data_IF_049121157927
#
_entry.id   IF_049121157927
#
_cell.length_a   1.000
_cell.length_b   1.000
_cell.length_c   1.000
_cell.angle_alpha   90.00
_cell.angle_beta   90.00
_cell.angle_gamma   90.00
#
_symmetry.space_group_name_H-M   'P 1'
#
loop_
_entity.id
_entity.type
_entity.pdbx_description
1 polymer ?
#
# COMPACT_ATOMS: atom_id res chain seq x y z
N UNK A 1 -7.63 -6.55 2.92
CA UNK A 1 -7.49 -4.98 2.49
C UNK A 1 -8.07 -4.92 0.76
N UNK A 2 -8.31 -4.19 1.14
CA UNK A 2 -9.46 -3.48 -0.27
C UNK A 2 -8.64 -2.25 -0.90
N UNK A 3 -8.09 -3.07 -2.22
CA UNK A 3 -7.36 -1.49 -3.30
C UNK A 3 -8.63 -0.45 -3.70
N UNK A 4 -7.96 0.41 -2.91
CA UNK A 4 -9.00 1.89 -3.44
C UNK A 4 -8.38 2.88 -4.75
N UNK A 5 -6.93 2.67 -4.60
CA UNK A 5 -6.24 3.15 -5.81
C UNK A 5 -5.12 2.59 -6.11
N UNK A 6 -4.54 3.40 -7.74
CA UNK A 6 -3.28 3.05 -8.27
C UNK A 6 -2.86 4.46 -8.97
N UNK A 7 -1.95 4.88 -8.83
CA UNK A 7 -0.94 5.63 -9.61
C UNK A 7 0.54 5.39 -9.64
N UNK A 8 0.91 5.39 -10.98
CA UNK A 8 2.04 4.95 -11.32
C UNK A 8 3.18 6.61 -11.39
N UNK A 9 3.75 6.49 -11.02
CA UNK A 9 5.68 7.23 -11.78
C UNK A 9 6.38 6.59 -12.71
N UNK A 10 6.39 7.09 -13.58
CA UNK A 10 7.62 6.46 -14.78
C UNK A 10 9.00 7.08 -13.30
N UNK A 11 9.88 6.25 -14.11
CA UNK A 11 11.37 6.06 -13.71
C UNK A 11 11.95 6.33 -14.76
N UNK A 12 11.90 5.25 -16.00
CA UNK A 12 12.47 4.98 -17.14
C UNK A 12 11.93 3.92 -17.90
N UNK A 13 11.83 3.99 -19.44
CA UNK A 13 11.33 2.77 -19.91
C UNK A 13 11.03 1.53 -19.98
N UNK A 14 11.38 0.93 -18.65
CA UNK A 14 11.83 -0.26 -18.23
C UNK A 14 11.14 -0.41 -16.64
N UNK A 15 11.15 0.49 -15.80
CA UNK A 15 10.56 1.11 -14.49
C UNK A 15 10.10 2.46 -14.20
N UNK A 16 8.73 2.12 -12.76
CA UNK A 16 8.09 2.45 -12.82
C UNK A 16 7.99 2.57 -11.46
N UNK A 17 7.27 3.53 -9.98
CA UNK A 17 6.66 3.26 -8.98
C UNK A 17 5.15 3.22 -8.93
N UNK A 18 4.59 1.73 -8.48
CA UNK A 18 3.25 1.91 -8.26
C UNK A 18 2.46 2.92 -6.46
N UNK A 19 2.25 3.53 -6.67
CA UNK A 19 1.42 4.07 -6.00
C UNK A 19 0.21 3.68 -5.81
N UNK A 20 0.37 2.59 -4.75
CA UNK A 20 -1.19 1.76 -3.96
C UNK A 20 -1.24 2.11 -2.66
N UNK A 21 -3.10 3.22 -2.83
CA UNK A 21 -3.81 2.91 -1.41
C UNK A 21 -4.46 2.13 -1.47
N UNK A 22 -4.58 0.94 -0.33
CA UNK A 22 -4.98 0.45 0.29
C UNK A 22 -5.89 1.00 1.73
N UNK A 23 -6.86 0.29 1.98
CA UNK A 23 -7.65 -0.20 3.12
C UNK A 23 -7.51 -1.08 3.82
N UNK A 24 -7.54 -1.38 5.32
CA UNK A 24 -7.29 -2.50 6.05
C UNK A 24 -8.41 -2.27 6.82
N UNK A 25 -9.54 -3.09 6.61
CA UNK A 25 -10.61 -3.27 8.24
C UNK A 25 -10.12 -3.91 9.20
N UNK A 26 -9.54 -3.27 10.75
CA UNK A 26 -9.60 -4.53 11.79
C UNK A 26 -10.65 -4.44 12.39
N UNK A 27 -11.33 -5.36 12.84
CA UNK A 27 -12.25 -5.94 13.76
C UNK A 27 -11.28 -5.77 15.24
N UNK A 28 -12.61 -5.04 15.84
CA UNK A 28 -12.33 -4.64 17.40
C UNK A 28 -13.10 -5.16 18.30
N UNK A 29 -13.04 -5.84 19.49
CA UNK A 29 -13.91 -6.37 20.45
C UNK A 29 -14.74 -5.33 20.68
N UNK A 30 -16.32 -5.57 21.26
CA UNK A 30 -17.13 -4.69 21.79
C UNK A 30 -17.78 -3.21 20.99
N UNK A 31 -16.56 -3.17 19.65
CA UNK A 31 -16.42 -1.70 19.23
C UNK A 31 -16.92 -2.07 17.82
N UNK A 32 -17.33 -0.86 17.14
CA UNK A 32 -17.32 -0.99 15.28
C UNK A 32 -16.08 -1.16 14.56
N UNK A 33 -15.61 -1.72 13.67
CA UNK A 33 -14.73 -2.06 12.67
C UNK A 33 -14.21 -0.74 12.63
N UNK A 34 -12.79 -0.64 12.50
CA UNK A 34 -11.92 0.40 12.11
C UNK A 34 -11.15 -0.13 10.90
N UNK A 35 -11.88 1.38 9.93
CA UNK A 35 -10.74 1.35 8.65
C UNK A 35 -10.01 2.05 8.88
N UNK A 36 -8.78 1.79 8.50
CA UNK A 36 -7.46 1.99 8.16
C UNK A 36 -6.60 2.41 6.74
N UNK A 37 -6.51 3.64 6.31
CA UNK A 37 -6.01 3.96 5.22
C UNK A 37 -4.64 4.20 5.23
N UNK A 38 -3.53 3.64 3.82
CA UNK A 38 -2.18 3.83 3.65
C UNK A 38 -1.93 3.93 2.50
N UNK A 39 -0.36 4.19 1.93
CA UNK A 39 -0.24 4.11 1.12
C UNK A 39 1.10 2.97 0.91
N UNK A 40 1.09 1.83 -0.24
CA UNK A 40 2.42 1.05 -0.15
C UNK A 40 3.07 1.68 -1.79
N UNK A 41 4.22 1.76 -1.74
CA UNK A 41 5.11 2.04 -3.03
C UNK A 41 5.82 0.89 -3.96
N UNK A 42 5.25 0.32 -4.74
CA UNK A 42 5.88 -0.48 -5.28
C UNK A 42 6.69 -0.22 -6.22
N UNK A 43 8.02 -0.59 -6.47
CA UNK A 43 9.28 -0.17 -7.24
C UNK A 43 8.59 -2.02 -8.30
N UNK A 44 8.64 -1.24 -9.50
CA UNK A 44 8.13 -2.10 -10.79
C UNK A 44 9.02 -2.31 -11.89
N UNK A 45 9.30 -3.46 -12.43
CA UNK A 45 9.83 -3.31 -14.03
C UNK A 45 9.32 -4.15 -14.87
N UNK A 46 9.33 -3.71 -15.58
CA UNK A 46 8.35 -4.27 -16.95
C UNK A 46 9.45 -4.10 -18.26
N UNK A 47 9.62 -6.06 -18.43
CA UNK A 47 10.13 -6.46 -19.28
C UNK A 47 9.30 -7.35 -20.13
N UNK A 48 9.82 -7.44 -21.25
CA UNK A 48 8.63 -7.89 -22.38
C UNK A 48 6.98 -8.02 -22.38
N UNK A 49 7.05 -7.26 -21.80
CA UNK A 49 5.21 -6.97 -21.09
C UNK A 49 5.07 -7.77 -19.79
N UNK A 50 6.34 -8.37 -19.19
CA UNK A 50 5.83 -8.89 -17.90
C UNK A 50 6.21 -7.72 -16.76
N UNK A 51 4.90 -7.39 -15.69
CA UNK A 51 5.34 -6.58 -14.61
C UNK A 51 6.16 -7.31 -13.65
N UNK A 52 7.01 -6.92 -12.96
CA UNK A 52 7.31 -7.78 -11.53
C UNK A 52 7.57 -6.44 -11.04
N UNK A 53 7.40 -7.13 -9.53
CA UNK A 53 7.52 -6.07 -8.01
C UNK A 53 8.72 -6.56 -7.65
N UNK A 54 9.72 -5.53 -7.97
CA UNK A 54 11.34 -5.99 -7.13
C UNK A 54 12.05 -5.27 -6.12
N UNK A 55 10.54 -4.57 -5.24
CA UNK A 55 11.06 -3.68 -3.79
C UNK A 55 9.41 -2.78 -3.92
N UNK A 56 9.72 -2.52 -2.67
CA UNK A 56 8.40 -1.67 -2.03
C UNK A 56 9.09 -0.96 -0.56
N UNK A 57 8.46 0.42 -0.29
CA UNK A 57 7.89 0.97 0.93
C UNK A 57 7.19 1.21 0.95
N UNK A 58 6.75 0.93 2.44
CA UNK A 58 5.24 1.64 2.92
C UNK A 58 5.85 2.28 4.36
N UNK A 59 4.36 3.20 3.89
CA UNK A 59 4.71 3.26 5.89
C UNK A 59 5.12 3.21 7.06
N UNK A 60 4.85 3.48 8.41
CA UNK A 60 5.05 2.44 9.43
C UNK A 60 3.43 2.27 9.93
N UNK A 61 2.93 1.23 9.04
CA UNK A 61 2.13 0.80 9.83
C UNK A 61 1.39 0.48 11.01
N UNK A 62 2.97 0.13 12.08
CA UNK A 62 2.94 0.38 13.33
C UNK A 62 2.54 1.54 14.30
N UNK A 63 2.90 2.30 13.92
CA UNK A 63 2.89 4.29 14.17
C UNK A 63 1.53 4.22 13.78
N UNK A 64 0.62 4.21 12.26
CA UNK A 64 -0.40 4.03 12.15
C UNK A 64 -1.74 3.26 13.22
N UNK A 65 -1.11 1.89 13.47
CA UNK A 65 -1.97 1.41 14.25
C UNK A 65 -2.16 2.10 15.68
N UNK A 66 -1.29 2.57 16.16
CA UNK A 66 -0.79 3.50 17.47
C UNK A 66 -1.92 4.21 17.93
N UNK A 67 -1.68 5.32 16.42
CA UNK A 67 -2.43 5.93 16.29
C UNK A 67 -3.85 5.86 16.48
N UNK A 68 -4.33 5.14 16.07
CA UNK A 68 -5.59 4.67 15.84
C UNK A 68 -6.22 3.77 17.29
N UNK A 69 -4.78 3.65 17.96
CA UNK A 69 -5.92 2.86 19.36
C UNK A 69 -5.22 1.77 18.95
N UNK A 70 -4.89 1.17 18.15
CA UNK A 70 -4.83 -0.34 17.90
C UNK A 70 -3.73 -0.90 18.18
N UNK A 71 -3.13 -1.68 19.42
CA UNK A 71 -1.85 -1.32 20.17
C UNK A 71 -1.99 -2.02 21.26
#
# INVERSE_FOLDING_TARGET
>A
MTLRHIRLSTIDESHCVAHVAWRATYARKDQPDTDIDFEVHYLVQVLDGDAKVFGWVSGDEQALLKQHGIG
#
